data_IF_493481964185
#
_entry.id   IF_493481964185
#
_cell.length_a   1.000
_cell.length_b   1.000
_cell.length_c   1.000
_cell.angle_alpha   90.00
_cell.angle_beta   90.00
_cell.angle_gamma   90.00
#
_symmetry.space_group_name_H-M   'P 1'
#
loop_
_entity.id
_entity.type
_entity.pdbx_description
1 polymer ?
#
# COMPACT_ATOMS: atom_id res chain seq x y z
N UNK A 1 -9.50 -9.79 -13.11
CA UNK A 1 -10.25 -8.22 -12.82
C UNK A 1 -8.78 -7.01 -12.89
N UNK A 2 -9.66 -6.19 -13.01
CA UNK A 2 -8.74 -4.56 -12.99
C UNK A 2 -7.65 -4.60 -11.64
N UNK A 3 -6.03 -4.51 -11.65
CA UNK A 3 -5.14 -4.60 -10.30
C UNK A 3 -4.88 -2.92 -10.05
N UNK A 4 -5.05 -2.41 -8.74
CA UNK A 4 -5.02 -1.79 -7.57
C UNK A 4 -3.85 -0.65 -8.93
N UNK A 5 -3.28 -1.23 -9.58
CA UNK A 5 -1.45 -0.31 -10.51
C UNK A 5 -2.78 0.18 -11.68
N UNK A 6 -3.32 -1.01 -12.12
CA UNK A 6 -4.05 -0.54 -13.78
C UNK A 6 -5.21 0.42 -13.36
N UNK A 7 -5.49 0.22 -12.24
CA UNK A 7 -6.57 1.10 -11.67
C UNK A 7 -6.36 2.78 -11.66
N UNK A 8 -4.89 2.96 -10.37
CA UNK A 8 -4.57 4.22 -10.63
C UNK A 8 -3.64 4.85 -12.10
N UNK A 9 -3.55 3.71 -12.97
CA UNK A 9 -2.96 4.15 -14.13
C UNK A 9 -4.12 4.83 -14.90
N UNK A 10 -5.16 4.17 -14.71
CA UNK A 10 -6.12 4.69 -15.56
C UNK A 10 -7.29 5.65 -15.25
N UNK A 11 -7.43 6.02 -13.81
CA UNK A 11 -7.77 7.15 -12.88
C UNK A 11 -6.83 8.08 -13.34
N UNK A 12 -5.25 8.53 -12.99
CA UNK A 12 -4.75 9.47 -13.43
C UNK A 12 -4.89 10.00 -14.85
N UNK A 13 -4.85 8.84 -15.89
CA UNK A 13 -5.24 9.44 -17.30
C UNK A 13 -6.47 10.31 -17.55
N UNK A 14 -7.32 9.64 -16.84
CA UNK A 14 -8.85 10.05 -16.72
C UNK A 14 -8.38 11.52 -16.13
N UNK A 15 -8.43 11.63 -14.95
CA UNK A 15 -7.75 12.99 -14.50
C UNK A 15 -7.36 14.11 -14.90
N UNK A 16 -5.82 13.32 -16.00
CA UNK A 16 -5.11 14.41 -16.85
C UNK A 16 -6.03 14.49 -17.81
N UNK A 17 -6.44 14.09 -18.71
CA UNK A 17 -7.91 14.41 -19.65
C UNK A 17 -8.61 15.42 -19.22
N UNK A 18 -9.72 15.40 -18.16
CA UNK A 18 -10.45 15.98 -18.02
C UNK A 18 -9.55 18.02 -17.27
N UNK A 19 -8.64 17.66 -16.41
CA UNK A 19 -7.68 18.76 -16.04
C UNK A 19 -7.45 19.09 -17.31
N UNK A 20 -6.61 19.12 -18.53
CA UNK A 20 -6.43 19.55 -19.97
C UNK A 20 -7.54 20.23 -20.53
N UNK A 21 -8.95 19.55 -20.32
CA UNK A 21 -10.02 20.41 -21.09
C UNK A 21 -10.87 21.52 -19.84
N UNK A 22 -10.72 21.24 -19.11
CA UNK A 22 -10.84 22.49 -18.35
C UNK A 22 -10.13 23.35 -17.97
N UNK A 23 -8.49 23.19 -18.67
CA UNK A 23 -7.70 25.02 -18.78
C UNK A 23 -7.95 25.03 -19.83
N UNK A 24 -8.33 24.74 -20.94
CA UNK A 24 -8.62 25.23 -22.17
C UNK A 24 -9.81 25.68 -22.27
N UNK A 25 -11.03 25.40 -21.53
CA UNK A 25 -12.19 26.12 -21.04
C UNK A 25 -12.01 27.47 -20.55
N UNK A 26 -11.00 27.63 -19.54
CA UNK A 26 -10.96 28.89 -18.91
C UNK A 26 -9.91 29.82 -19.48
N UNK A 27 -9.29 29.14 -20.54
CA UNK A 27 -8.61 30.25 -21.73
C UNK A 27 -9.27 30.72 -22.44
N UNK A 28 -10.46 29.74 -23.18
CA UNK A 28 -11.89 30.46 -23.78
C UNK A 28 -12.42 31.30 -23.21
N UNK A 29 -12.90 31.15 -22.22
CA UNK A 29 -13.60 31.96 -21.01
C UNK A 29 -13.09 33.51 -20.91
N UNK A 30 -11.66 33.49 -21.28
CA UNK A 30 -11.31 34.89 -20.38
C UNK A 30 -10.63 35.79 -22.07
N UNK A 31 -10.85 35.13 -22.83
CA UNK A 31 -10.87 35.48 -24.60
C UNK A 31 -12.79 35.78 -24.77
N UNK A 32 -13.08 35.46 -24.05
CA UNK A 32 -14.65 36.24 -24.48
C UNK A 32 -14.80 37.26 -23.69
N UNK A 33 -14.25 37.18 -22.36
CA UNK A 33 -14.22 38.56 -21.90
C UNK A 33 -13.71 39.24 -22.24
N UNK A 34 -12.75 39.32 -22.82
CA UNK A 34 -11.88 40.46 -23.35
C UNK A 34 -12.30 40.88 -24.85
N UNK A 35 -13.15 39.80 -25.45
CA UNK A 35 -13.89 40.38 -26.64
C UNK A 35 -15.49 41.16 -26.56
N UNK A 36 -15.82 40.74 -25.37
CA UNK A 36 -16.74 41.44 -24.44
C UNK A 36 -16.36 43.28 -24.01
N UNK A 37 -15.56 43.10 -23.94
CA UNK A 37 -15.09 44.20 -23.53
C UNK A 37 -14.17 45.16 -25.03
N UNK A 38 -13.79 44.71 -25.99
CA UNK A 38 -13.39 45.09 -27.25
C UNK A 38 -14.57 45.49 -28.30
N UNK A 39 -15.75 44.80 -27.92
CA UNK A 39 -17.02 44.84 -28.81
C UNK A 39 -18.29 44.80 -28.06
N UNK A 40 -18.39 45.85 -27.33
CA UNK A 40 -19.88 46.07 -26.81
C UNK A 40 -20.91 45.53 -27.68
N UNK A 41 -21.38 46.30 -29.10
CA UNK A 41 -22.46 45.67 -30.21
C UNK A 41 -22.96 44.65 -30.25
N UNK A 42 -21.75 43.38 -29.83
CA UNK A 42 -21.95 42.05 -29.91
C UNK A 42 -22.09 41.17 -28.51
N UNK A 43 -21.71 42.24 -27.37
CA UNK A 43 -21.15 41.36 -25.85
C UNK A 43 -22.67 40.35 -25.73
N UNK A 44 -23.71 40.35 -25.84
CA UNK A 44 -24.53 39.73 -25.55
C UNK A 44 -24.84 38.24 -26.29
N UNK A 45 -23.95 38.32 -27.52
CA UNK A 45 -23.63 36.91 -28.30
C UNK A 45 -22.37 36.01 -27.44
N UNK A 46 -21.62 37.08 -26.92
CA UNK A 46 -20.47 36.72 -26.78
C UNK A 46 -20.70 35.75 -25.16
N UNK A 47 -21.87 36.61 -24.72
CA UNK A 47 -21.98 36.45 -22.94
C UNK A 47 -22.75 34.52 -23.42
N UNK A 48 -23.62 34.35 -24.08
CA UNK A 48 -24.04 33.30 -24.16
C UNK A 48 -23.32 32.36 -25.05
N UNK A 49 -22.26 32.19 -24.66
CA UNK A 49 -20.90 31.63 -25.35
C UNK A 49 -20.36 31.51 -24.38
N UNK A 50 -20.10 32.53 -23.55
CA UNK A 50 -19.49 32.52 -22.27
C UNK A 50 -20.49 31.15 -21.22
N UNK A 51 -21.78 31.28 -20.92
CA UNK A 51 -22.55 31.01 -20.00
C UNK A 51 -22.85 29.14 -20.65
N UNK A 52 -22.44 28.95 -21.81
CA UNK A 52 -22.49 27.63 -22.18
C UNK A 52 -21.37 26.97 -21.74
N UNK A 53 -20.37 27.48 -22.05
CA UNK A 53 -18.79 27.28 -21.42
C UNK A 53 -18.47 27.33 -20.18
N UNK A 54 -19.44 27.85 -19.15
CA UNK A 54 -19.30 28.11 -17.44
C UNK A 54 -20.12 26.54 -17.77
N UNK A 55 -21.12 26.44 -17.92
CA UNK A 55 -21.89 24.89 -18.06
C UNK A 55 -21.24 23.59 -18.03
N UNK A 56 -20.54 23.57 -19.13
CA UNK A 56 -19.47 22.44 -19.97
C UNK A 56 -17.84 23.01 -18.65
N UNK A 57 -18.06 23.68 -18.09
CA UNK A 57 -16.50 23.72 -17.11
C UNK A 57 -17.16 23.52 -16.05
N UNK A 58 -18.56 23.51 -15.05
CA UNK A 58 -19.21 22.96 -14.28
C UNK A 58 -19.10 20.98 -14.23
N UNK A 59 -19.40 20.94 -15.45
CA UNK A 59 -19.99 19.34 -15.25
C UNK A 59 -18.85 18.73 -15.72
N UNK A 60 -17.80 19.21 -16.20
CA UNK A 60 -16.09 18.54 -15.82
C UNK A 60 -15.55 18.52 -14.96
N UNK A 61 -15.52 19.69 -14.21
CA UNK A 61 -15.18 19.97 -12.98
C UNK A 61 -15.51 18.86 -12.02
N UNK A 62 -16.80 18.33 -11.92
CA UNK A 62 -18.23 17.55 -11.22
C UNK A 62 -17.26 15.93 -11.69
N UNK A 63 -17.28 15.71 -12.94
CA UNK A 63 -16.42 14.43 -13.45
C UNK A 63 -15.31 13.87 -12.91
N UNK A 64 -14.40 15.51 -12.96
CA UNK A 64 -12.61 15.16 -12.71
C UNK A 64 -13.18 14.95 -11.24
N UNK A 65 -13.42 15.49 -10.05
CA UNK A 65 -13.92 15.73 -8.83
C UNK A 65 -14.20 13.91 -8.38
N UNK A 66 -15.38 13.22 -8.86
CA UNK A 66 -15.75 11.74 -8.72
C UNK A 66 -14.24 10.85 -9.16
N UNK A 67 -13.36 11.45 -10.11
CA UNK A 67 -12.32 10.57 -10.55
C UNK A 67 -11.10 10.69 -9.41
N UNK A 68 -11.13 12.09 -8.76
CA UNK A 68 -10.60 12.23 -7.43
C UNK A 68 -10.89 11.33 -6.48
N UNK A 69 -12.07 11.48 -5.84
CA UNK A 69 -12.95 10.57 -5.02
C UNK A 69 -12.57 9.00 -4.92
N UNK A 70 -12.53 9.01 -6.48
CA UNK A 70 -12.21 7.54 -6.79
C UNK A 70 -10.71 7.30 -6.13
N UNK A 71 -10.24 7.80 -6.66
CA UNK A 71 -8.21 7.87 -6.36
C UNK A 71 -8.14 7.92 -4.82
N UNK A 72 -8.74 8.47 -4.43
CA UNK A 72 -8.56 8.28 -2.50
C UNK A 72 -9.07 7.20 -2.70
N UNK A 73 -10.60 6.50 -2.45
CA UNK A 73 -10.52 5.29 -2.41
C UNK A 73 -10.08 4.37 -2.78
N UNK A 74 -9.41 4.34 -3.82
CA UNK A 74 -8.34 3.16 -4.11
C UNK A 74 -6.95 3.48 -3.02
N UNK A 75 -6.20 4.82 -3.04
CA UNK A 75 -5.32 4.85 -1.99
C UNK A 75 -5.75 4.12 -0.46
N UNK A 76 -6.81 4.33 -0.09
CA UNK A 76 -7.38 3.83 1.29
C UNK A 76 -7.07 2.02 1.23
N UNK A 77 -8.27 1.50 0.05
CA UNK A 77 -7.78 0.44 -0.16
C UNK A 77 -6.06 -0.40 -0.18
N UNK A 78 -5.31 0.39 -1.40
CA UNK A 78 -3.76 0.14 -1.15
C UNK A 78 -3.41 -0.16 0.13
N UNK A 79 -4.01 1.21 1.35
CA UNK A 79 -2.94 1.18 2.40
C UNK A 79 -3.54 0.05 3.30
N UNK A 80 -4.47 -0.38 3.46
CA UNK A 80 -5.32 -1.45 4.41
C UNK A 80 -4.51 -2.86 3.86
N UNK A 81 -4.03 -3.04 2.51
CA UNK A 81 -3.71 -3.85 2.13
C UNK A 81 -2.23 -4.14 2.38
N UNK A 82 -1.81 -3.39 2.39
CA UNK A 82 -0.35 -2.70 3.04
C UNK A 82 0.07 -3.03 4.31
N UNK A 83 -0.57 -2.55 5.01
CA UNK A 83 -0.85 -2.57 6.30
C UNK A 83 -1.27 -4.09 6.81
N UNK A 84 -1.98 -4.93 5.90
CA UNK A 84 -2.08 -6.08 6.40
C UNK A 84 -1.27 -7.70 5.93
N UNK A 85 -0.66 -6.63 5.33
CA UNK A 85 0.58 -7.66 4.55
C UNK A 85 1.85 -7.25 5.51
N UNK A 86 2.15 -6.54 5.94
CA UNK A 86 2.86 -5.91 7.28
C UNK A 86 2.84 -6.26 8.26
N UNK A 87 1.69 -6.80 8.31
CA UNK A 87 1.52 -7.80 10.29
C UNK A 87 1.79 -8.77 10.24
N UNK A 88 1.34 -9.86 8.54
CA UNK A 88 1.26 -10.79 8.80
C UNK A 88 2.98 -11.18 8.54
N UNK A 89 3.63 -10.42 7.78
CA UNK A 89 5.53 -10.83 7.97
C UNK A 89 5.69 -10.57 8.84
N UNK A 90 5.56 -9.50 9.86
CA UNK A 90 5.23 -9.54 11.16
C UNK A 90 5.40 -10.44 12.45
N UNK A 91 4.10 -11.04 12.12
CA UNK A 91 3.69 -11.76 12.58
C UNK A 91 4.32 -13.56 12.09
N UNK A 92 4.64 -13.40 11.06
CA UNK A 92 5.59 -14.87 10.61
C UNK A 92 7.16 -14.63 11.40
N UNK A 93 7.59 -13.04 11.31
CA UNK A 93 9.02 -12.76 11.89
C UNK A 93 8.98 -13.39 13.26
N UNK A 94 7.70 -13.04 14.01
CA UNK A 94 7.46 -13.20 15.72
C UNK A 94 7.37 -14.68 16.03
N UNK A 95 6.73 -15.39 14.96
CA UNK A 95 7.00 -16.80 14.75
C UNK A 95 8.40 -17.58 14.51
N UNK A 96 9.03 -16.81 13.87
CA UNK A 96 10.07 -17.29 14.02
C UNK A 96 11.22 -17.64 14.69
N UNK A 97 11.04 -16.05 15.70
CA UNK A 97 11.57 -15.62 16.52
C UNK A 97 11.15 -16.60 18.29
N UNK A 98 9.77 -16.24 18.41
CA UNK A 98 9.21 -17.21 19.19
C UNK A 98 10.05 -18.84 19.12
N UNK A 99 9.87 -19.44 17.93
CA UNK A 99 10.78 -20.75 17.85
C UNK A 99 11.94 -21.23 18.00
N UNK A 100 12.89 -19.75 17.69
CA UNK A 100 13.93 -19.84 17.63
C UNK A 100 14.55 -19.67 19.30
N UNK A 101 13.94 -18.76 20.00
CA UNK A 101 13.49 -18.51 21.48
C UNK A 101 13.51 -19.90 22.34
N UNK A 102 12.23 -20.67 22.27
CA UNK A 102 11.85 -21.89 22.27
C UNK A 102 13.37 -23.00 22.17
N UNK A 103 13.42 -22.60 21.13
CA UNK A 103 14.59 -23.96 20.94
C UNK A 103 16.00 -23.22 21.81
N UNK A 104 15.75 -22.50 22.00
CA UNK A 104 17.52 -21.70 22.67
C UNK A 104 17.03 -21.99 24.14
N UNK A 105 15.85 -21.75 24.79
CA UNK A 105 15.05 -22.40 26.40
C UNK A 105 15.65 -23.75 26.19
N UNK A 106 15.32 -24.45 25.20
CA UNK A 106 15.28 -25.97 25.33
C UNK A 106 17.22 -26.56 25.96
N UNK A 107 17.70 -26.01 24.81
CA UNK A 107 19.15 -26.20 24.90
C UNK A 107 19.45 -25.77 25.78
N UNK A 108 19.46 -24.41 26.56
CA UNK A 108 19.65 -23.87 27.67
C UNK A 108 19.47 -24.84 29.40
N UNK A 109 18.25 -24.79 28.94
CA UNK A 109 17.79 -26.17 30.21
C UNK A 109 18.61 -26.97 30.43
N UNK A 110 18.69 -28.38 29.14
CA UNK A 110 19.45 -29.15 29.18
C UNK A 110 20.41 -29.35 29.51
N UNK A 111 21.40 -28.16 28.73
CA UNK A 111 22.78 -27.93 29.56
C UNK A 111 22.76 -27.55 30.96
N UNK A 112 22.09 -26.58 31.57
CA UNK A 112 21.53 -26.57 32.84
C UNK A 112 21.48 -27.49 33.49
N UNK A 113 20.70 -28.08 33.08
CA UNK A 113 21.00 -29.85 33.79
C UNK A 113 21.98 -31.28 33.50
N UNK A 114 22.77 -30.51 33.75
CA UNK A 114 24.31 -31.48 32.95
C UNK A 114 23.53 -32.07 31.65
N UNK A 115 22.91 -32.18 31.19
CA UNK A 115 22.98 -32.70 29.50
C UNK A 115 23.96 -32.20 28.63
N UNK A 116 24.42 -33.23 28.11
CA UNK A 116 25.44 -33.00 27.06
C UNK A 116 24.63 -32.07 25.95
N UNK A 117 25.12 -31.06 25.68
CA UNK A 117 24.52 -30.22 24.12
C UNK A 117 25.65 -29.98 23.40
N UNK A 118 25.22 -30.19 21.94
CA UNK A 118 26.25 -29.80 21.12
C UNK A 118 27.23 -28.69 21.06
N UNK A 119 28.10 -28.71 20.67
CA UNK A 119 28.95 -26.96 20.44
C UNK A 119 28.38 -26.10 19.53
N UNK A 120 27.87 -26.61 18.57
CA UNK A 120 26.83 -25.61 17.67
C UNK A 120 25.87 -24.80 18.27
N UNK A 121 25.13 -25.74 19.53
CA UNK A 121 23.52 -25.16 19.60
C UNK A 121 24.07 -24.43 20.80
N UNK A 122 24.95 -24.69 21.55
CA UNK A 122 25.70 -23.63 22.82
C UNK A 122 26.04 -22.69 22.16
N UNK A 123 27.05 -22.57 21.08
CA UNK A 123 27.38 -21.25 20.10
C UNK A 123 26.05 -20.79 19.96
N UNK A 124 25.12 -20.66 18.94
CA UNK A 124 24.13 -20.37 19.22
C UNK A 124 23.20 -19.48 19.95
N UNK A 125 22.93 -20.50 21.07
CA UNK A 125 22.54 -20.14 22.36
C UNK A 125 23.34 -18.79 22.87
N UNK A 126 24.59 -18.98 22.90
CA UNK A 126 25.71 -17.65 23.28
C UNK A 126 25.51 -16.58 22.61
N UNK A 127 25.53 -16.56 21.12
CA UNK A 127 25.16 -15.53 20.27
C UNK A 127 23.53 -15.58 19.91
N UNK A 128 22.78 -15.66 19.94
CA UNK A 128 21.20 -15.00 20.46
C UNK A 128 20.49 -14.53 21.22
N UNK A 129 21.04 -15.44 22.60
CA UNK A 129 20.57 -14.74 24.26
C UNK A 129 21.93 -15.74 25.27
N UNK A 130 22.67 -14.61 25.16
CA UNK A 130 24.48 -14.28 26.01
C UNK A 130 24.00 -14.34 27.39
N UNK A 131 22.92 -13.95 28.29
CA UNK A 131 22.31 -13.80 29.06
C UNK A 131 21.44 -15.47 29.89
N UNK A 132 20.66 -15.89 28.89
CA UNK A 132 20.11 -17.32 28.74
C UNK A 132 21.22 -18.31 28.83
N UNK A 133 22.41 -17.98 28.33
CA UNK A 133 23.68 -19.26 28.28
C UNK A 133 24.06 -18.77 29.84
N UNK A 134 24.82 -17.99 30.47
CA UNK A 134 25.28 -17.56 31.73
C UNK A 134 24.34 -18.29 33.04
N UNK A 135 23.20 -18.04 32.84
CA UNK A 135 22.06 -18.91 33.75
C UNK A 135 22.76 -20.07 33.27
N UNK A 136 22.37 -20.86 31.84
CA UNK A 136 22.57 -22.01 32.32
C UNK A 136 23.77 -22.82 32.79
N UNK A 137 25.08 -22.04 32.33
CA UNK A 137 26.03 -22.41 33.11
C UNK A 137 26.34 -22.32 34.55
N UNK A 138 25.84 -21.01 34.93
CA UNK A 138 25.94 -21.40 36.29
C UNK A 138 24.66 -22.53 37.35
N UNK A 139 23.83 -22.65 36.36
CA UNK A 139 22.77 -23.80 36.78
C UNK A 139 23.61 -25.35 36.52
N UNK A 140 24.38 -25.04 35.49
CA UNK A 140 25.40 -26.81 35.15
C UNK A 140 26.21 -26.98 36.43
N UNK A 141 27.13 -25.76 36.63
CA UNK A 141 28.14 -26.14 37.54
C UNK A 141 26.99 -26.31 39.21
N UNK A 142 26.11 -25.96 39.30
CA UNK A 142 25.25 -26.39 40.45
C UNK A 142 24.72 -27.46 40.90
N UNK A 143 24.90 -28.27 39.27
CA UNK A 143 23.80 -29.14 38.72
C UNK A 143 25.09 -30.99 38.64
N UNK A 144 26.85 -30.65 38.43
CA UNK A 144 27.52 -31.40 37.98
C UNK A 144 27.63 -32.09 39.18
N UNK A 145 27.02 -31.93 40.16
CA UNK A 145 27.28 -32.92 41.65
C UNK A 145 26.34 -33.69 41.34
N UNK A 146 25.28 -34.42 40.43
CA UNK A 146 24.59 -34.94 40.28
C UNK A 146 24.74 -35.88 38.64
N UNK A 147 24.70 -37.05 38.27
CA UNK A 147 25.25 -37.88 37.67
C UNK A 147 24.67 -37.60 36.07
N UNK A 148 25.56 -38.61 35.00
CA UNK A 148 25.26 -38.11 33.42
C UNK A 148 24.18 -39.20 32.93
N UNK A 149 23.83 -38.10 31.56
CA UNK A 149 22.43 -38.94 30.76
C UNK A 149 22.68 -38.05 29.12
N UNK A 150 22.56 -38.93 28.16
CA UNK A 150 22.62 -39.01 26.97
C UNK A 150 21.66 -38.44 25.85
N UNK A 151 21.63 -38.09 24.40
CA UNK A 151 21.82 -36.57 23.68
C UNK A 151 20.25 -36.97 22.62
N UNK A 152 19.92 -35.69 22.38
CA UNK A 152 18.96 -35.76 20.88
C UNK A 152 19.33 -34.39 20.09
N UNK A 153 20.06 -33.88 19.32
CA UNK A 153 19.79 -32.78 18.69
C UNK A 153 19.03 -31.71 18.82
N UNK A 154 18.15 -30.71 18.60
CA UNK A 154 17.07 -29.82 18.74
C UNK A 154 16.72 -28.66 17.57
N UNK A 155 18.38 -28.69 17.13
CA UNK A 155 18.63 -27.32 15.80
C UNK A 155 18.31 -28.37 14.18
N UNK A 156 17.45 -28.24 13.60
CA UNK A 156 17.22 -28.76 12.19
C UNK A 156 17.78 -27.65 11.29
N UNK A 157 18.73 -28.04 10.79
CA UNK A 157 19.34 -27.30 9.62
C UNK A 157 18.27 -26.89 8.22
N UNK A 158 17.33 -26.52 8.31
CA UNK A 158 16.08 -25.77 7.54
C UNK A 158 17.05 -24.11 6.66
N UNK A 159 17.19 -24.46 5.75
CA UNK A 159 17.59 -23.10 5.02
C UNK A 159 16.38 -22.67 4.72
N UNK A 160 16.20 -21.54 5.64
CA UNK A 160 14.84 -20.35 5.32
C UNK A 160 15.33 -19.02 4.87
N UNK A 161 15.44 -19.30 3.13
CA UNK A 161 16.12 -17.97 2.63
C UNK A 161 14.43 -17.02 2.92
N UNK A 162 14.77 -15.83 3.36
CA UNK A 162 13.62 -14.98 3.43
C UNK A 162 13.65 -14.50 1.59
N UNK A 163 12.11 -14.53 1.50
CA UNK A 163 11.81 -13.78 -0.15
C UNK A 163 11.97 -12.74 0.53
N UNK A 164 12.74 -11.75 -0.08
CA UNK A 164 12.53 -10.24 -0.17
C UNK A 164 11.70 -9.97 -1.06
N UNK A 165 10.58 -9.90 -1.40
CA UNK A 165 9.66 -9.77 -2.18
C UNK A 165 9.08 -8.33 -1.41
N UNK A 166 9.44 -7.11 -2.23
CA UNK A 166 8.81 -5.64 -1.93
C UNK A 166 7.25 -5.57 -1.50
N UNK A 167 6.69 -5.91 -0.35
CA UNK A 167 5.54 -5.29 0.00
C UNK A 167 4.58 -4.57 -1.01
N UNK A 168 5.16 -3.84 -1.71
CA UNK A 168 4.74 -2.41 -2.32
C UNK A 168 4.75 -3.30 -3.98
N UNK A 169 5.06 -3.91 -4.23
CA UNK A 169 4.68 -4.54 -5.89
C UNK A 169 3.60 -5.58 -5.63
N UNK A 170 3.70 -6.25 -4.28
CA UNK A 170 2.24 -7.54 -4.23
C UNK A 170 0.91 -6.32 -3.86
N UNK A 171 1.48 -5.67 -3.38
CA UNK A 171 0.22 -4.83 -3.24
C UNK A 171 -0.21 -4.25 -4.47
N UNK A 172 0.51 -3.71 -5.18
CA UNK A 172 0.41 -3.12 -6.68
C UNK A 172 -0.40 -3.65 -7.64
N UNK A 173 -0.43 -5.37 -7.46
CA UNK A 173 -0.83 -6.33 -8.46
C UNK A 173 -2.15 -7.17 -7.50
N UNK A 174 -2.63 -6.82 -6.85
CA UNK A 174 -3.67 -7.11 -5.96
C UNK A 174 -5.27 -6.98 -6.83
N UNK A 175 -6.14 -7.41 -6.79
CA UNK A 175 -7.33 -7.09 -7.53
C UNK A 175 -7.85 -5.85 -6.69
N UNK A 176 -8.32 -4.82 -7.94
CA UNK A 176 -9.11 -3.24 -7.04
C UNK A 176 -10.17 -3.44 -6.87
N UNK A 177 -10.97 -3.86 -5.82
CA UNK A 177 -12.67 -4.12 -5.07
C UNK A 177 -13.34 -3.20 -5.52
N UNK A 178 -13.07 -1.84 -5.72
CA UNK A 178 -13.60 -0.65 -5.66
C UNK A 178 -14.23 -0.45 -7.05
N UNK A 179 -15.66 -0.43 -7.50
CA UNK A 179 -16.06 -0.35 -8.98
C UNK A 179 -14.94 1.03 -9.49
N UNK A 180 -14.65 1.60 -10.67
CA UNK A 180 -14.26 2.54 -10.99
C UNK A 180 -15.90 3.85 -11.73
N UNK A 181 -15.74 4.71 -11.58
CA UNK A 181 -16.93 5.92 -12.02
C UNK A 181 -16.69 5.39 -13.83
N UNK A 182 -18.24 5.65 -14.61
CA UNK A 182 -18.24 5.89 -15.58
C UNK A 182 -17.20 6.01 -16.49
N UNK A 183 -16.48 5.24 -17.26
CA UNK A 183 -15.82 6.30 -18.07
C UNK A 183 -16.83 7.35 -19.24
N UNK A 184 -16.74 8.33 -19.10
CA UNK A 184 -17.26 9.28 -20.12
C UNK A 184 -16.05 9.97 -20.80
N UNK A 185 -15.79 10.31 -21.89
CA UNK A 185 -15.16 11.33 -22.66
C UNK A 185 -15.48 12.75 -22.47
N UNK A 186 -14.42 13.42 -22.00
CA UNK A 186 -14.86 15.14 -21.81
C UNK A 186 -15.48 15.60 -23.07
N UNK A 187 -15.62 15.41 -24.18
CA UNK A 187 -16.82 15.42 -25.36
C UNK A 187 -18.18 15.24 -25.05
N UNK A 188 -18.58 14.34 -24.44
CA UNK A 188 -19.53 13.55 -25.02
C UNK A 188 -20.17 15.12 -23.21
N UNK A 189 -19.62 14.39 -21.80
CA UNK A 189 -20.07 15.26 -21.27
C UNK A 189 -20.03 16.81 -21.33
N UNK A 190 -19.52 17.40 -22.41
CA UNK A 190 -19.80 18.62 -22.12
C UNK A 190 -21.00 18.65 -23.46
N UNK A 191 -21.13 17.67 -24.40
CA UNK A 191 -22.26 17.90 -24.91
C UNK A 191 -23.68 17.56 -24.73
N UNK A 192 -24.08 16.80 -23.40
CA UNK A 192 -24.93 16.37 -22.53
C UNK A 192 -24.97 17.64 -21.90
N UNK A 193 -24.35 18.49 -21.15
CA UNK A 193 -24.45 19.50 -20.12
C UNK A 193 -25.29 20.76 -21.22
N UNK A 194 -24.59 20.84 -22.17
CA UNK A 194 -25.30 22.06 -23.23
C UNK A 194 -26.66 21.50 -23.66
N UNK A 195 -26.60 20.10 -24.04
CA UNK A 195 -28.06 19.74 -24.27
C UNK A 195 -28.83 19.75 -23.58
N UNK A 196 -28.71 19.86 -22.10
CA UNK A 196 -29.77 19.63 -20.76
C UNK A 196 -30.19 21.13 -20.39
N UNK A 197 -29.64 22.25 -20.96
CA UNK A 197 -29.93 23.49 -20.84
C UNK A 197 -30.51 24.50 -22.23
N UNK A 198 -31.00 23.61 -22.96
CA UNK A 198 -31.99 24.01 -24.06
C UNK A 198 -33.43 23.27 -24.55
N UNK A 199 -33.52 22.31 -23.22
CA UNK A 199 -34.78 21.57 -22.75
C UNK A 199 -35.42 22.26 -21.97
#
# INVERSE_FOLDING_TARGET
MLTIRDAFQRNGKQIEKYSNKISGIRKMQKELEAKIEEDPENAEAYQGEYDKLELSYQALLEKRDEYMDYGGKLMEQSMLIHNAKVAEQQAEAMNKAADDMAKCMEVASRYGRGERVSAKDLQKLMQMFPDLYKMAVAQRMMEEHRDNRKQKDVFDDEDDTPKDLSVTEEVANTEASIAPPEMAEPETVIAESNSAAEM
#
